data_IF_648519088177
#
_entry.id   IF_648519088177
#
_cell.length_a   1.000
_cell.length_b   1.000
_cell.length_c   1.000
_cell.angle_alpha   90.00
_cell.angle_beta   90.00
_cell.angle_gamma   90.00
#
_symmetry.space_group_name_H-M   'P 1'
#
loop_
_entity.id
_entity.type
_entity.pdbx_description
1 polymer ?
#
# COMPACT_ATOMS: atom_id res chain seq x y z
N UNK A 1 6.47 -4.10 -20.76
CA UNK A 1 7.68 -3.18 -20.37
C UNK A 1 7.56 -1.70 -19.74
N UNK A 2 8.17 -1.29 -18.85
CA UNK A 2 8.29 -0.36 -17.91
C UNK A 2 9.47 0.23 -17.51
N UNK A 3 9.79 1.69 -17.53
CA UNK A 3 10.69 1.90 -16.94
C UNK A 3 10.74 2.05 -15.01
N UNK A 4 11.85 0.98 -14.81
CA UNK A 4 11.76 0.55 -13.08
C UNK A 4 13.32 1.63 -12.32
N UNK A 5 13.72 2.86 -13.19
CA UNK A 5 14.68 3.28 -12.28
C UNK A 5 14.24 4.91 -12.52
N UNK A 6 14.55 5.18 -11.29
CA UNK A 6 14.59 7.11 -11.00
C UNK A 6 15.90 7.31 -10.27
N UNK A 7 15.89 8.97 -10.57
CA UNK A 7 17.08 9.78 -10.45
C UNK A 7 16.81 10.76 -9.32
N UNK A 8 16.92 9.72 -8.42
CA UNK A 8 16.18 10.41 -6.70
C UNK A 8 17.40 9.43 -5.97
N UNK A 9 17.56 9.82 -4.67
CA UNK A 9 18.55 8.97 -3.80
C UNK A 9 17.94 7.83 -3.29
N UNK A 10 16.27 8.41 -2.60
CA UNK A 10 15.42 6.88 -2.18
C UNK A 10 14.98 5.71 -2.82
N UNK A 11 15.39 4.93 -2.83
CA UNK A 11 14.76 3.49 -3.68
C UNK A 11 15.95 2.67 -3.74
N UNK A 12 15.19 1.15 -3.33
CA UNK A 12 15.88 0.28 -3.73
C UNK A 12 17.62 0.65 -4.45
N UNK A 13 18.52 0.22 -4.43
CA UNK A 13 19.44 0.27 -5.08
C UNK A 13 19.67 -0.60 -6.38
N UNK A 14 20.08 -0.17 -7.60
CA UNK A 14 19.92 -1.30 -9.02
C UNK A 14 21.01 -1.97 -8.75
N UNK A 15 21.24 -3.53 -8.42
CA UNK A 15 22.41 -4.29 -8.12
C UNK A 15 23.46 -4.50 -9.30
N UNK A 16 23.98 -3.40 -10.56
CA UNK A 16 24.71 -3.39 -11.44
C UNK A 16 25.29 -2.52 -11.56
N UNK A 17 26.60 -3.47 -12.57
CA UNK A 17 27.76 -2.31 -12.36
C UNK A 17 27.92 -1.99 -14.04
N UNK A 18 28.26 -0.88 -14.79
CA UNK A 18 28.63 -1.21 -16.49
C UNK A 18 29.94 -1.03 -16.16
N UNK A 19 30.76 -2.15 -17.23
CA UNK A 19 32.22 -1.80 -17.59
C UNK A 19 32.18 -1.84 -18.80
N UNK A 20 33.01 -0.80 -19.10
CA UNK A 20 33.26 -0.65 -20.84
C UNK A 20 33.85 -2.07 -21.27
N UNK A 21 34.37 -2.79 -20.60
CA UNK A 21 34.66 -4.50 -21.69
C UNK A 21 33.54 -4.97 -20.97
N UNK A 22 32.92 -5.49 -19.92
CA UNK A 22 31.92 -6.27 -19.74
C UNK A 22 30.36 -5.78 -20.33
N UNK A 23 29.98 -4.89 -20.27
CA UNK A 23 29.13 -3.98 -20.33
C UNK A 23 28.40 -4.64 -18.85
N UNK A 24 26.87 -4.09 -19.01
CA UNK A 24 25.89 -4.26 -17.73
C UNK A 24 26.54 -5.53 -16.91
N UNK A 25 26.84 -6.02 -15.75
CA UNK A 25 27.03 -6.96 -14.60
C UNK A 25 26.55 -6.64 -13.87
N UNK A 26 25.84 -7.92 -13.33
CA UNK A 26 25.26 -8.09 -11.90
C UNK A 26 26.27 -8.21 -10.56
N UNK A 27 26.34 -7.40 -9.54
CA UNK A 27 26.50 -7.58 -8.38
C UNK A 27 26.59 -8.84 -7.86
N UNK A 28 27.69 -9.68 -7.18
CA UNK A 28 27.57 -11.04 -7.27
C UNK A 28 26.51 -10.61 -5.83
N UNK A 29 25.98 -11.95 -5.48
CA UNK A 29 25.64 -12.56 -4.51
C UNK A 29 26.13 -12.00 -2.68
N UNK A 30 27.35 -12.54 -2.91
CA UNK A 30 28.31 -12.24 -1.81
C UNK A 30 28.43 -10.88 -1.61
N UNK A 31 28.08 -9.73 -2.32
CA UNK A 31 28.28 -8.41 -2.08
C UNK A 31 26.98 -7.58 -1.68
N UNK A 32 26.26 -8.43 -1.76
CA UNK A 32 24.54 -7.60 -1.18
C UNK A 32 24.36 -7.97 -0.36
N UNK A 33 23.55 -7.00 0.14
CA UNK A 33 22.99 -5.61 -0.64
C UNK A 33 23.85 -4.33 -0.96
N UNK A 34 23.47 -4.09 -1.68
CA UNK A 34 23.78 -2.68 -2.34
C UNK A 34 23.50 -1.72 -1.51
N UNK A 35 24.33 -0.93 -0.73
CA UNK A 35 23.97 0.19 0.89
C UNK A 35 24.22 1.38 -0.23
N UNK A 36 22.88 2.45 -0.14
CA UNK A 36 23.10 3.58 -0.61
C UNK A 36 24.39 4.48 0.79
N UNK A 37 24.51 5.12 0.13
CA UNK A 37 26.07 6.40 1.20
C UNK A 37 25.00 7.34 1.79
N UNK A 38 25.55 7.70 2.68
CA UNK A 38 24.79 8.88 3.64
C UNK A 38 25.51 10.49 3.22
N UNK A 39 24.36 10.65 2.38
CA UNK A 39 24.38 12.35 1.53
C UNK A 39 23.77 12.97 2.02
N UNK A 40 23.83 14.31 2.35
CA UNK A 40 23.34 15.38 3.04
C UNK A 40 23.02 15.90 1.40
N UNK A 41 23.64 16.56 0.48
CA UNK A 41 22.69 16.42 -0.62
C UNK A 41 21.96 15.81 -1.38
N UNK A 42 21.12 15.24 -0.64
CA UNK A 42 20.28 14.14 -1.49
C UNK A 42 18.92 14.60 -2.49
N UNK A 43 18.70 15.95 -2.73
CA UNK A 43 17.59 16.55 -2.99
C UNK A 43 17.87 16.38 -4.67
N UNK A 44 16.95 15.68 -5.79
CA UNK A 44 17.50 15.93 -7.19
C UNK A 44 16.93 17.83 -7.71
N UNK A 45 18.04 17.34 -8.33
CA UNK A 45 18.08 18.93 -9.15
C UNK A 45 17.61 18.80 -10.57
N UNK A 46 17.13 20.35 -10.95
CA UNK A 46 16.91 19.94 -12.48
C UNK A 46 17.85 19.56 -14.01
N UNK A 47 19.14 18.92 -13.33
CA UNK A 47 19.85 18.41 -14.06
C UNK A 47 18.89 16.98 -14.71
N UNK A 48 18.27 16.51 -13.81
CA UNK A 48 17.88 15.10 -13.96
C UNK A 48 18.77 13.82 -13.83
N UNK A 49 20.17 14.52 -13.17
CA UNK A 49 21.02 13.80 -12.61
C UNK A 49 20.68 12.86 -11.24
N UNK A 50 20.69 11.68 -11.08
CA UNK A 50 20.65 11.42 -9.43
C UNK A 50 21.89 11.87 -8.47
N UNK A 51 21.18 12.05 -7.66
CA UNK A 51 21.90 12.72 -6.45
C UNK A 51 23.13 11.40 -6.33
N UNK A 52 22.61 10.01 -6.14
CA UNK A 52 23.90 8.93 -6.38
C UNK A 52 25.05 9.29 -7.25
N UNK A 53 25.32 10.37 -8.46
CA UNK A 53 26.08 10.08 -9.67
C UNK A 53 26.55 11.20 -9.02
N UNK A 54 26.90 11.80 -7.62
CA UNK A 54 27.96 13.00 -7.78
C UNK A 54 28.41 12.40 -6.61
N UNK A 55 28.32 11.07 -6.23
CA UNK A 55 29.21 10.51 -4.87
C UNK A 55 30.22 9.30 -5.56
N UNK A 56 31.33 10.23 -6.18
CA UNK A 56 32.32 9.31 -6.71
C UNK A 56 32.97 8.07 -6.33
N UNK A 57 32.96 8.06 -4.89
CA UNK A 57 33.42 7.20 -4.08
C UNK A 57 32.56 6.12 -4.03
N UNK A 58 31.43 6.33 -4.01
CA UNK A 58 30.47 4.93 -3.93
C UNK A 58 29.83 4.39 -5.22
N UNK A 59 30.32 5.38 -6.52
CA UNK A 59 29.79 4.87 -7.65
C UNK A 59 31.21 4.28 -8.52
N UNK A 60 32.18 4.35 -8.39
CA UNK A 60 33.08 3.67 -8.86
C UNK A 60 33.90 2.80 -8.07
N UNK A 61 33.64 1.47 -9.22
CA UNK A 61 33.99 -0.01 -8.23
C UNK A 61 34.70 -0.48 -9.62
N UNK A 62 35.37 -1.56 -8.90
CA UNK A 62 35.52 -2.84 -10.43
C UNK A 62 34.74 -3.61 -10.66
N UNK A 63 35.01 -4.34 -12.08
CA UNK A 63 33.69 -4.70 -12.73
C UNK A 63 34.05 -6.22 -11.97
N UNK A 64 33.11 -6.79 -11.36
CA UNK A 64 32.95 -8.12 -10.82
C UNK A 64 33.32 -9.32 -11.79
N UNK A 65 33.33 -8.87 -13.34
CA UNK A 65 33.40 -10.15 -14.17
C UNK A 65 35.14 -9.95 -14.55
N UNK A 66 35.69 -9.04 -14.79
CA UNK A 66 36.93 -8.86 -15.23
C UNK A 66 37.86 -7.95 -14.48
N UNK A 67 37.71 -7.43 -13.63
CA UNK A 67 38.81 -6.65 -12.18
C UNK A 67 39.19 -5.13 -12.82
N UNK A 68 38.61 -4.69 -14.10
CA UNK A 68 38.53 -3.49 -14.62
C UNK A 68 37.97 -2.35 -13.65
N UNK A 69 38.40 -1.19 -13.46
CA UNK A 69 37.43 0.09 -13.22
C UNK A 69 35.98 0.45 -14.21
N UNK A 70 35.23 0.38 -12.88
CA UNK A 70 34.05 0.31 -13.47
C UNK A 70 32.99 0.95 -12.59
N UNK A 71 31.43 0.96 -12.93
CA UNK A 71 30.72 2.12 -12.32
C UNK A 71 29.39 1.40 -12.00
N UNK A 72 29.03 1.73 -10.65
CA UNK A 72 27.60 1.29 -10.17
C UNK A 72 26.55 2.41 -10.89
N UNK A 73 25.57 1.16 -10.93
CA UNK A 73 23.98 1.87 -11.24
C UNK A 73 24.24 3.58 -10.36
N UNK A 74 23.63 4.60 -10.98
CA UNK A 74 23.40 5.39 -9.66
C UNK A 74 22.05 5.70 -9.59
N UNK A 75 20.99 5.22 -10.62
CA UNK A 75 19.58 4.88 -10.52
C UNK A 75 19.20 4.10 -9.24
N UNK A 76 18.01 4.32 -8.97
CA UNK A 76 17.72 3.30 -7.97
C UNK A 76 16.22 3.41 -8.68
N UNK A 77 15.85 1.80 -8.09
CA UNK A 77 14.48 1.13 -8.20
C UNK A 77 13.45 2.53 -7.54
N UNK A 78 11.83 2.30 -8.53
CA UNK A 78 11.07 2.79 -7.71
C UNK A 78 10.73 2.14 -6.65
N UNK A 79 10.48 3.16 -5.70
CA UNK A 79 9.99 2.86 -4.30
C UNK A 79 8.83 1.46 -4.43
N UNK A 80 8.12 1.28 -5.16
CA UNK A 80 6.62 0.41 -5.48
C UNK A 80 7.92 -1.37 -5.21
N UNK A 81 9.03 -1.29 -6.11
CA UNK A 81 9.66 -2.30 -5.89
C UNK A 81 9.64 -2.81 -4.02
N UNK A 82 10.50 -2.04 -3.28
CA UNK A 82 10.47 -2.53 -1.88
C UNK A 82 9.15 -2.95 -1.15
N UNK A 83 8.02 -2.31 -2.00
CA UNK A 83 6.56 -2.53 -1.30
C UNK A 83 5.84 -3.70 -1.93
N UNK A 84 6.32 -4.20 -2.89
CA UNK A 84 5.98 -5.29 -3.87
C UNK A 84 5.42 -6.71 -3.58
N UNK A 85 6.78 -6.84 -2.23
CA UNK A 85 6.31 -7.71 -1.53
C UNK A 85 6.52 -8.49 -0.23
N UNK A 86 5.82 -7.25 0.36
CA UNK A 86 5.79 -7.12 2.03
C UNK A 86 4.74 -7.66 2.43
N UNK A 87 3.56 -8.41 1.69
CA UNK A 87 2.32 -9.15 2.24
C UNK A 87 3.42 -10.78 2.41
N UNK A 88 4.23 -11.01 1.42
CA UNK A 88 4.91 -12.38 1.94
C UNK A 88 6.17 -12.34 3.07
N UNK A 89 5.98 -11.16 3.71
CA UNK A 89 6.50 -11.11 4.85
C UNK A 89 5.73 -11.16 6.21
N UNK A 90 4.65 -10.86 5.70
CA UNK A 90 3.77 -10.92 6.70
C UNK A 90 3.52 -12.12 7.74
N UNK A 91 3.02 -13.12 7.02
CA UNK A 91 3.06 -14.83 7.70
C UNK A 91 4.39 -14.89 9.13
N UNK A 92 5.77 -14.16 8.32
CA UNK A 92 6.67 -14.53 8.99
C UNK A 92 7.78 -13.58 9.75
N UNK A 93 7.06 -12.78 10.19
CA UNK A 93 8.12 -11.39 10.49
C UNK A 93 8.97 -11.83 11.57
N UNK A 94 8.73 -12.73 12.47
CA UNK A 94 9.86 -13.27 13.68
C UNK A 94 10.80 -14.46 13.00
N UNK A 95 10.89 -14.25 11.66
CA UNK A 95 12.15 -15.29 10.81
C UNK A 95 13.17 -13.93 10.84
N UNK A 96 14.68 -14.69 11.11
CA UNK A 96 15.49 -13.80 11.32
C UNK A 96 16.54 -13.66 10.25
N UNK A 97 16.60 -15.13 9.53
CA UNK A 97 17.15 -15.70 8.80
C UNK A 97 16.89 -15.81 7.41
N UNK A 98 14.92 -15.77 6.90
CA UNK A 98 14.84 -15.82 5.35
C UNK A 98 13.79 -14.48 5.26
N UNK A 99 13.57 -14.11 4.21
CA UNK A 99 12.46 -13.26 3.96
C UNK A 99 11.12 -13.57 4.38
N UNK A 100 10.62 -15.17 4.05
CA UNK A 100 9.80 -15.52 4.56
C UNK A 100 10.04 -17.00 4.38
N UNK A 101 8.95 -17.77 5.66
CA UNK A 101 8.65 -18.76 5.48
C UNK A 101 8.04 -19.87 4.58
N UNK A 102 8.56 -20.31 3.59
CA UNK A 102 8.04 -21.25 2.56
C UNK A 102 6.30 -21.59 3.17
N UNK A 103 6.82 -22.46 4.83
CA UNK A 103 5.30 -23.48 5.05
C UNK A 103 4.15 -22.37 5.23
N UNK A 104 4.99 -21.25 5.75
CA UNK A 104 3.42 -20.30 6.43
C UNK A 104 3.15 -19.76 5.10
N UNK A 105 4.11 -18.96 3.84
CA UNK A 105 3.65 -18.70 2.56
C UNK A 105 2.59 -19.47 1.84
N UNK A 106 3.25 -20.86 1.86
CA UNK A 106 2.00 -21.69 1.15
C UNK A 106 0.96 -21.81 2.19
N UNK A 107 0.81 -21.83 3.59
CA UNK A 107 -1.06 -22.11 3.94
C UNK A 107 -1.55 -20.47 3.77
N UNK A 108 -0.86 -19.60 3.93
CA UNK A 108 -1.43 -18.30 4.22
C UNK A 108 -1.50 -17.72 2.60
N UNK A 109 -1.50 -17.60 1.82
CA UNK A 109 -0.95 -17.10 0.70
C UNK A 109 -1.62 -17.90 -0.88
N UNK A 110 -1.87 -17.30 -1.60
CA UNK A 110 -2.25 -15.72 -1.85
C UNK A 110 -2.89 -15.19 -1.29
N UNK A 111 -3.53 -13.67 -1.27
CA UNK A 111 -3.98 -13.06 -0.64
C UNK A 111 -5.40 -13.17 -1.15
N UNK A 112 -6.69 -13.42 -0.06
CA UNK A 112 -7.61 -13.99 -0.79
C UNK A 112 -8.49 -12.51 -1.05
N UNK A 113 -8.49 -11.88 -0.69
CA UNK A 113 -9.00 -9.95 -1.03
C UNK A 113 -8.30 -9.06 -0.66
N UNK A 114 -7.86 -8.32 -1.31
CA UNK A 114 -6.91 -6.59 -1.35
C UNK A 114 -7.87 -5.76 -1.74
N UNK A 115 -7.48 -4.58 -1.16
CA UNK A 115 -8.78 -3.12 -0.88
C UNK A 115 -7.45 -2.34 -1.52
N UNK A 116 -7.43 -1.27 -2.32
CA UNK A 116 -6.72 0.04 -2.28
C UNK A 116 -7.32 0.69 -3.52
N UNK A 117 -6.80 1.60 -3.43
CA UNK A 117 -6.92 2.81 -4.66
C UNK A 117 -6.67 1.98 -5.88
N UNK A 118 -7.69 2.49 -6.97
CA UNK A 118 -7.42 1.92 -8.59
C UNK A 118 -6.30 2.98 -9.08
N UNK A 119 -5.42 3.81 -8.57
CA UNK A 119 -4.04 4.21 -9.42
C UNK A 119 -3.13 3.12 -9.12
N UNK A 120 -2.92 2.26 -8.42
CA UNK A 120 -2.23 1.31 -7.95
C UNK A 120 -2.24 0.40 -8.75
N UNK A 121 -3.57 0.17 -9.30
CA UNK A 121 -3.56 -0.76 -10.78
C UNK A 121 -1.89 -0.67 -12.03
N UNK A 122 -1.54 0.42 -12.01
CA UNK A 122 -0.17 0.67 -12.74
C UNK A 122 0.87 0.93 -11.89
N UNK A 123 0.76 0.54 -10.58
CA UNK A 123 2.22 1.00 -9.38
C UNK A 123 2.68 -0.12 -9.04
N UNK A 124 1.87 0.12 -7.36
CA UNK A 124 1.97 -1.18 -6.93
C UNK A 124 1.70 -2.14 -7.15
N UNK A 125 0.45 -2.53 -7.53
CA UNK A 125 -0.01 -3.56 -7.79
C UNK A 125 0.98 -4.63 -9.03
N UNK A 126 1.09 -3.69 -10.44
CA UNK A 126 2.03 -4.11 -11.56
C UNK A 126 3.25 -4.49 -10.89
N UNK A 127 3.71 -3.65 -9.83
CA UNK A 127 4.93 -4.38 -9.35
C UNK A 127 4.68 -6.11 -8.62
N UNK A 128 3.77 -5.75 -7.34
CA UNK A 128 3.78 -6.72 -6.93
C UNK A 128 3.47 -7.91 -7.70
N UNK A 129 2.51 -8.07 -8.96
CA UNK A 129 2.50 -8.96 -9.94
C UNK A 129 3.68 -9.52 -10.68
N UNK A 130 4.10 -8.96 -10.80
CA UNK A 130 5.82 -8.82 -11.34
C UNK A 130 6.67 -9.37 -10.63
N UNK A 131 6.96 -9.02 -8.86
CA UNK A 131 7.75 -9.72 -8.50
C UNK A 131 7.30 -10.93 -8.08
N UNK A 132 5.84 -11.40 -7.54
CA UNK A 132 5.29 -12.80 -7.35
C UNK A 132 5.77 -13.57 -8.95
N UNK A 133 5.30 -13.35 -9.64
CA UNK A 133 5.53 -13.91 -10.82
C UNK A 133 7.33 -14.23 -11.30
N UNK A 134 8.03 -13.34 -10.85
CA UNK A 134 9.52 -13.79 -10.45
C UNK A 134 9.77 -14.65 -9.33
N UNK A 135 9.37 -14.69 -8.40
CA UNK A 135 9.38 -15.28 -7.29
C UNK A 135 8.99 -16.96 -7.75
N UNK A 136 8.12 -16.94 -8.77
CA UNK A 136 7.73 -18.24 -8.58
C UNK A 136 8.11 -19.50 -9.88
N UNK A 137 9.19 -18.56 -10.53
CA UNK A 137 9.88 -18.84 -12.14
C UNK A 137 11.11 -18.93 -11.24
N UNK A 138 11.90 -18.62 -9.96
CA UNK A 138 12.84 -19.34 -9.15
C UNK A 138 12.39 -20.05 -8.48
N UNK A 139 11.24 -20.59 -8.68
CA UNK A 139 11.01 -21.27 -7.38
C UNK A 139 10.21 -21.36 -5.82
N UNK A 140 10.66 -19.74 -5.55
CA UNK A 140 10.40 -19.85 -4.11
C UNK A 140 9.16 -19.72 -4.00
N UNK A 141 8.15 -19.32 -4.26
CA UNK A 141 6.46 -19.55 -3.91
C UNK A 141 6.05 -20.65 -5.39
N UNK A 142 4.47 -21.07 -5.16
CA UNK A 142 3.87 -21.33 -5.93
C UNK A 142 2.73 -21.37 -6.50
N UNK A 143 2.30 -19.73 -6.56
CA UNK A 143 1.48 -18.98 -7.38
C UNK A 143 2.22 -17.70 -8.10
N UNK A 144 1.08 -17.97 -9.23
CA UNK A 144 1.68 -16.46 -9.98
C UNK A 144 0.85 -15.01 -9.50
N UNK A 145 -0.27 -15.41 -8.82
CA UNK A 145 -1.09 -14.18 -8.63
C UNK A 145 -1.25 -13.52 -7.26
N UNK A 146 -0.44 -12.39 -6.67
CA UNK A 146 -0.56 -12.19 -5.30
C UNK A 146 -1.69 -12.16 -4.33
N UNK A 147 -3.13 -11.58 -4.89
CA UNK A 147 -3.94 -11.38 -4.72
C UNK A 147 -4.91 -12.29 -5.52
N UNK A 148 -6.04 -12.68 -4.95
CA UNK A 148 -7.06 -13.52 -5.55
C UNK A 148 -8.51 -12.37 -5.96
N UNK A 149 -8.35 -11.01 -5.09
CA UNK A 149 -9.91 -10.55 -5.57
C UNK A 149 -9.55 -9.04 -5.26
N UNK A 150 -9.00 -8.06 -6.39
CA UNK A 150 -9.05 -6.70 -6.31
C UNK A 150 -10.14 -6.17 -5.98
N UNK A 151 -10.13 -5.30 -4.71
CA UNK A 151 -11.34 -4.36 -4.52
C UNK A 151 -10.77 -2.73 -4.55
N UNK A 152 -11.22 -2.03 -5.65
CA UNK A 152 -11.15 -0.90 -5.58
C UNK A 152 -11.84 0.33 -4.71
N UNK A 153 -11.58 1.19 -3.83
CA UNK A 153 -12.49 1.89 -3.34
C UNK A 153 -12.33 3.46 -4.30
N UNK A 154 -13.81 4.08 -3.93
CA UNK A 154 -13.49 5.18 -4.82
C UNK A 154 -12.83 6.55 -3.91
N UNK A 155 -12.99 7.67 -4.22
CA UNK A 155 -12.26 8.45 -3.18
C UNK A 155 -13.37 9.39 -2.60
N UNK A 156 -12.79 9.31 -1.36
CA UNK A 156 -13.77 10.51 -0.05
C UNK A 156 -13.21 12.03 -0.49
N UNK A 157 -13.89 13.00 -1.12
CA UNK A 157 -13.73 14.34 -1.64
C UNK A 157 -14.10 14.92 -0.22
N UNK A 158 -14.02 16.39 0.10
CA UNK A 158 -14.32 17.33 0.41
C UNK A 158 -14.88 18.48 -0.01
N UNK A 159 -16.05 18.84 -0.28
CA UNK A 159 -16.71 19.75 -0.88
C UNK A 159 -16.31 19.88 -1.93
N UNK A 160 -16.52 18.43 -2.98
CA UNK A 160 -16.30 18.21 -4.51
C UNK A 160 -14.68 18.01 -4.77
N UNK A 161 -13.62 18.31 -3.63
CA UNK A 161 -12.24 18.35 -4.15
C UNK A 161 -11.82 17.29 -3.31
N UNK A 162 -10.80 16.45 -3.78
CA UNK A 162 -9.97 15.41 -3.58
C UNK A 162 -8.90 16.04 -2.62
N UNK A 163 -9.21 15.77 -1.24
CA UNK A 163 -8.08 15.91 -0.32
C UNK A 163 -7.09 15.60 -0.63
N UNK A 164 -5.91 16.85 0.22
CA UNK A 164 -4.32 16.72 0.08
C UNK A 164 -3.67 17.39 0.98
N UNK A 165 -2.65 17.52 1.45
CA UNK A 165 -2.13 18.09 2.60
C UNK A 165 -1.39 19.61 2.29
N UNK A 166 -1.27 19.51 0.52
CA UNK A 166 -1.20 20.79 -0.05
C UNK A 166 -2.30 21.47 -0.03
N UNK A 167 -3.59 21.01 0.10
CA UNK A 167 -4.45 22.09 -0.13
C UNK A 167 -5.11 22.55 1.17
N UNK A 168 -4.59 21.91 2.07
CA UNK A 168 -5.28 21.80 3.67
C UNK A 168 -6.36 21.37 3.85
N UNK A 169 -7.31 20.64 3.46
CA UNK A 169 -8.19 20.49 3.65
C UNK A 169 -8.47 18.49 3.71
N UNK A 170 -7.39 18.49 4.44
CA UNK A 170 -7.57 16.96 4.65
C UNK A 170 -8.32 16.91 6.41
N UNK A 171 -9.60 16.08 5.97
CA UNK A 171 -9.62 15.87 7.82
C UNK A 171 -9.41 14.51 8.28
N UNK A 172 -8.55 14.86 9.46
CA UNK A 172 -7.99 13.55 9.91
C UNK A 172 -9.59 12.94 11.38
N UNK A 173 -9.68 11.57 11.80
CA UNK A 173 -10.81 11.11 12.29
C UNK A 173 -10.73 11.84 13.71
N UNK A 174 -9.55 12.28 14.40
CA UNK A 174 -9.44 12.29 15.53
C UNK A 174 -10.62 13.51 16.41
N UNK A 175 -10.71 14.48 15.35
CA UNK A 175 -11.69 15.48 16.61
C UNK A 175 -13.34 14.88 15.98
N UNK A 176 -13.16 14.04 15.21
CA UNK A 176 -14.53 14.26 14.75
C UNK A 176 -14.84 12.74 15.74
N UNK A 177 -13.87 11.56 15.81
CA UNK A 177 -14.39 10.53 16.80
C UNK A 177 -14.75 11.39 18.21
N UNK A 178 -13.82 12.11 18.49
CA UNK A 178 -13.69 12.61 20.12
C UNK A 178 -15.11 13.42 19.97
N UNK A 179 -15.76 14.10 19.52
CA UNK A 179 -17.08 15.03 19.22
C UNK A 179 -18.26 13.94 19.43
N UNK A 180 -17.82 12.90 17.93
CA UNK A 180 -19.22 12.45 17.82
C UNK A 180 -18.67 10.99 18.18
N UNK A 181 -17.87 9.91 18.40
CA UNK A 181 -17.81 8.70 18.75
C UNK A 181 -17.34 8.03 17.06
N UNK A 182 -16.76 6.94 17.51
CA UNK A 182 -16.21 6.31 16.70
C UNK A 182 -17.34 5.19 15.87
N UNK A 183 -18.01 4.90 16.42
CA UNK A 183 -19.58 4.05 15.83
C UNK A 183 -19.67 5.00 14.75
N UNK A 184 -20.46 6.68 15.02
CA UNK A 184 -20.97 7.50 14.55
C UNK A 184 -20.15 7.58 12.86
N UNK A 185 -18.84 7.63 13.21
CA UNK A 185 -17.91 8.38 11.42
C UNK A 185 -17.87 7.22 11.50
N UNK A 186 -17.72 5.63 11.57
CA UNK A 186 -17.78 4.65 10.57
C UNK A 186 -18.97 4.18 10.27
N UNK A 187 -19.70 4.35 10.67
CA UNK A 187 -21.63 4.58 9.94
C UNK A 187 -21.81 5.71 8.89
N UNK A 188 -20.92 7.25 9.39
CA UNK A 188 -21.32 7.96 8.06
C UNK A 188 -20.30 7.71 7.27
N UNK A 189 -18.98 6.92 7.48
CA UNK A 189 -18.09 6.52 6.21
C UNK A 189 -19.14 5.57 5.37
N UNK A 190 -19.58 4.39 5.76
CA UNK A 190 -20.68 3.56 4.97
C UNK A 190 -21.74 3.96 4.53
N UNK A 191 -22.43 4.95 5.05
CA UNK A 191 -23.32 5.51 4.20
C UNK A 191 -23.45 6.43 3.28
N UNK A 192 -22.13 7.31 3.32
CA UNK A 192 -21.48 8.15 2.32
C UNK A 192 -21.85 8.02 0.93
N UNK A 193 -22.14 6.69 0.57
CA UNK A 193 -21.96 6.54 -1.03
C UNK A 193 -21.22 5.12 -1.08
N UNK A 194 -21.60 4.35 -2.17
CA UNK A 194 -21.08 2.89 -2.67
C UNK A 194 -19.61 2.81 -2.47
N UNK A 195 -19.29 1.58 -2.25
CA UNK A 195 -17.18 1.92 -1.97
C UNK A 195 -16.96 2.09 -3.15
N UNK A 196 -17.22 1.64 -4.13
CA UNK A 196 -16.15 1.78 -5.32
C UNK A 196 -16.78 2.85 -5.70
N UNK A 197 -17.60 3.46 -5.28
CA UNK A 197 -17.61 5.43 -6.16
C UNK A 197 -17.00 6.01 -4.80
N UNK A 198 -17.14 5.99 -3.64
CA UNK A 198 -16.36 6.90 -2.61
C UNK A 198 -17.72 7.83 -2.39
N UNK A 199 -17.34 8.93 -1.94
CA UNK A 199 -18.47 10.27 -1.24
C UNK A 199 -17.70 11.21 -1.43
N UNK A 200 -18.62 12.55 -1.03
CA UNK A 200 -17.87 13.79 -0.18
C UNK A 200 -18.37 13.80 0.82
N UNK A 201 -17.45 14.10 1.71
CA UNK A 201 -17.42 14.09 3.10
C UNK A 201 -18.21 15.42 3.53
N UNK A 202 -19.28 16.05 3.93
CA UNK A 202 -19.66 17.30 5.00
C UNK A 202 -19.74 17.30 6.26
N UNK A 203 -19.41 17.85 7.43
CA UNK A 203 -19.45 18.43 8.45
C UNK A 203 -20.77 17.93 8.98
N UNK A 204 -22.01 18.56 8.14
CA UNK A 204 -23.44 18.26 8.63
C UNK A 204 -23.91 17.39 8.53
N UNK A 205 -23.40 16.16 7.24
CA UNK A 205 -24.09 14.98 6.89
C UNK A 205 -23.41 14.06 8.51
N UNK A 206 -23.04 13.97 9.70
CA UNK A 206 -22.74 12.83 10.23
C UNK A 206 -23.39 13.19 11.58
N UNK A 207 -24.26 14.07 11.49
CA UNK A 207 -25.44 14.10 12.50
C UNK A 207 -26.33 13.42 11.87
N UNK A 208 -26.75 13.13 10.96
CA UNK A 208 -27.70 11.74 10.54
C UNK A 208 -27.70 10.47 11.36
N UNK A 209 -26.59 9.99 10.97
CA UNK A 209 -25.70 8.98 12.03
C UNK A 209 -25.90 8.83 12.94
N UNK A 210 -25.18 10.28 13.64
CA UNK A 210 -25.31 10.72 15.76
C UNK A 210 -27.13 10.11 15.76
N UNK A 211 -27.82 11.22 15.42
CA UNK A 211 -29.06 11.02 15.70
C UNK A 211 -29.69 10.05 15.81
N UNK A 212 -29.25 8.68 14.49
CA UNK A 212 -29.65 7.49 14.40
C UNK A 212 -29.40 6.35 15.21
N UNK A 213 -27.91 6.66 16.15
CA UNK A 213 -27.23 5.88 16.82
C UNK A 213 -27.93 5.81 18.12
N UNK A 214 -28.26 7.09 18.49
CA UNK A 214 -28.33 7.96 19.44
C UNK A 214 -29.68 7.37 20.13
N UNK A 215 -30.78 7.46 18.88
CA UNK A 215 -31.96 6.58 19.17
C UNK A 215 -32.03 5.06 19.15
N UNK A 216 -30.85 4.61 18.92
CA UNK A 216 -30.94 3.03 19.07
C UNK A 216 -30.93 2.72 19.75
N UNK A 217 -29.78 3.17 20.63
CA UNK A 217 -29.42 3.19 21.61
C UNK A 217 -30.60 3.43 23.01
N UNK A 218 -30.98 4.39 22.86
CA UNK A 218 -32.47 4.55 23.83
C UNK A 218 -32.98 3.52 23.72
N UNK A 219 -32.95 3.14 22.26
CA UNK A 219 -34.59 2.44 22.20
C UNK A 219 -34.20 1.00 23.29
N UNK A 220 -33.12 0.63 22.84
CA UNK A 220 -32.37 -0.43 23.16
C UNK A 220 -31.68 -0.52 24.48
N UNK A 221 -31.95 0.19 25.15
CA UNK A 221 -31.45 0.35 26.61
C UNK A 221 -32.65 0.60 27.36
N UNK A 222 -34.21 1.00 26.93
CA UNK A 222 -35.23 1.21 27.43
C UNK A 222 -36.29 0.26 26.90
N UNK A 223 -35.96 -0.78 26.62
CA UNK A 223 -36.26 -2.33 26.37
C UNK A 223 -36.71 -2.77 27.19
N UNK A 224 -37.85 -3.19 27.67
CA UNK A 224 -38.21 -4.07 28.70
C UNK A 224 -38.33 -5.47 28.02
N UNK A 225 -37.46 -7.04 28.60
CA UNK A 225 -37.35 -8.22 28.45
C UNK A 225 -39.01 -8.31 28.33
N UNK A 226 -39.83 -9.34 27.19
CA UNK A 226 -40.97 -10.26 27.40
C UNK A 226 -42.02 -8.84 26.84
N UNK A 227 -42.54 -9.61 26.03
CA UNK A 227 -43.84 -9.21 24.94
C UNK A 227 -43.99 -9.63 23.56
N UNK A 228 -44.62 -10.51 23.02
CA UNK A 228 -44.65 -10.86 21.86
C UNK A 228 -44.72 -9.89 20.69
N UNK A 229 -44.08 -9.75 19.96
CA UNK A 229 -44.13 -8.89 18.40
C UNK A 229 -45.54 -9.14 18.08
N UNK A 230 -46.06 -7.80 17.93
CA UNK A 230 -47.39 -7.81 16.96
C UNK A 230 -47.40 -7.95 15.53
N UNK A 231 -48.06 -8.23 15.00
CA UNK A 231 -48.77 -8.71 13.12
C UNK A 231 -48.20 -7.12 12.57
N UNK A 232 -48.45 -6.37 12.63
CA UNK A 232 -47.84 -5.28 12.17
C UNK A 232 -46.31 -5.23 12.22
N UNK A 233 -45.77 -4.93 13.57
CA UNK A 233 -44.07 -5.16 13.80
C UNK A 233 -43.51 -6.36 12.83
N UNK A 234 -44.29 -7.55 12.77
CA UNK A 234 -43.83 -8.44 12.41
C UNK A 234 -43.54 -8.56 10.46
N UNK A 235 -44.48 -7.75 10.17
CA UNK A 235 -45.07 -7.61 8.73
C UNK A 235 -43.70 -6.58 8.51
N UNK A 236 -43.79 -5.73 9.33
CA UNK A 236 -42.67 -4.50 8.60
C UNK A 236 -41.03 -4.98 9.28
N UNK A 237 -40.74 -5.86 10.09
CA UNK A 237 -39.90 -6.45 10.14
C UNK A 237 -39.16 -7.22 8.50
N UNK A 238 -39.81 -8.14 8.26
CA UNK A 238 -40.10 -8.92 7.02
C UNK A 238 -39.48 -8.36 5.92
N UNK A 239 -40.74 -6.96 5.90
CA UNK A 239 -40.55 -6.13 4.63
C UNK A 239 -38.89 -5.14 4.83
N UNK A 240 -38.22 -5.26 5.50
CA UNK A 240 -37.23 -4.59 5.88
C UNK A 240 -35.80 -5.44 5.89
N UNK A 241 -36.06 -6.86 6.12
CA UNK A 241 -35.06 -7.85 5.92
C UNK A 241 -34.65 -8.13 4.28
N UNK A 242 -35.91 -7.99 3.05
CA UNK A 242 -35.88 -8.21 1.97
C UNK A 242 -35.00 -7.26 1.43
#
# INVERSE_FOLDING_TARGET
DWCISRQRYWGPPIPIVHCDNCGAVAVPESELPVVLPRIEDFKPDDSGVSPLARVESWYQTDCPSCGKAARRETDVSDTFLDSSWYFLRYPSTDSAEEPMDSQLTTHWLPVNSYIGGQEHAVLHLLYSRFVTMALKDLGHILFEEPFQRFRAHGLITRNGAKMSKSRGNVITPDSIIEQYGADTFRTYLMFMGPFEEGGDYRDEGIQGPYGFLTRLWDTVGNAQPGGGIDDAAERKLHKTIK
#
